data_IF_326308812127
#
_entry.id   IF_326308812127
#
_cell.length_a   1.000
_cell.length_b   1.000
_cell.length_c   1.000
_cell.angle_alpha   90.00
_cell.angle_beta   90.00
_cell.angle_gamma   90.00
#
_symmetry.space_group_name_H-M   'P 1'
#
loop_
_entity.id
_entity.type
_entity.pdbx_description
1 polymer ?
#
# COMPACT_ATOMS: atom_id res chain seq x y z
N UNK A 1 17.82 0.21 1.57
CA UNK A 1 16.45 -0.14 1.35
C UNK A 1 15.57 0.68 2.95
N UNK A 2 14.36 1.08 2.00
CA UNK A 2 13.38 2.14 3.08
C UNK A 2 12.00 1.69 3.15
N UNK A 3 11.46 0.86 4.27
CA UNK A 3 10.28 0.36 4.33
C UNK A 3 9.54 1.73 5.40
N UNK A 4 7.96 1.41 4.71
CA UNK A 4 6.67 2.36 5.43
C UNK A 4 5.73 1.99 5.82
N UNK A 5 4.87 2.15 6.23
CA UNK A 5 3.77 1.74 6.81
C UNK A 5 2.76 2.34 6.14
N UNK A 6 1.61 1.31 5.47
CA UNK A 6 0.63 2.55 4.53
C UNK A 6 -0.71 2.42 5.44
N UNK A 7 -0.70 1.00 6.01
CA UNK A 7 -1.99 0.83 6.92
C UNK A 7 -1.52 0.04 8.86
N UNK A 8 -1.43 0.79 9.99
CA UNK A 8 -1.05 0.58 11.07
C UNK A 8 -1.92 -0.03 11.70
N UNK A 9 -2.14 -1.58 11.48
CA UNK A 9 -3.34 -2.24 12.56
C UNK A 9 -5.09 -1.77 12.71
N UNK A 10 -5.38 -1.66 10.78
CA UNK A 10 -6.90 -0.94 11.43
C UNK A 10 -7.57 -2.27 11.58
N UNK A 11 -8.25 -1.79 12.73
CA UNK A 11 -9.63 -3.03 12.59
C UNK A 11 -10.48 -1.91 12.42
N UNK A 12 -11.15 -1.55 11.80
CA UNK A 12 -11.94 -0.75 10.46
C UNK A 12 -11.67 -0.52 9.60
N UNK A 13 -13.09 -0.48 8.57
CA UNK A 13 -12.87 -0.16 7.19
C UNK A 13 -12.29 1.51 6.92
N UNK A 14 -10.81 1.48 6.65
CA UNK A 14 -9.81 2.41 6.57
C UNK A 14 -9.53 2.91 5.32
N UNK A 15 -9.48 4.45 5.09
CA UNK A 15 -8.65 4.41 3.81
C UNK A 15 -6.76 5.12 4.14
N UNK A 16 -5.96 4.08 4.24
CA UNK A 16 -4.81 4.62 4.96
C UNK A 16 -3.93 5.69 4.33
N UNK A 17 -3.36 6.41 4.49
CA UNK A 17 -2.32 7.90 4.32
C UNK A 17 -1.76 7.39 3.76
N UNK A 18 -1.67 8.41 2.22
CA UNK A 18 -0.86 8.51 0.96
C UNK A 18 1.19 8.86 1.30
N UNK A 19 1.49 7.69 1.04
CA UNK A 19 2.90 7.40 1.10
C UNK A 19 3.52 7.96 -0.74
N UNK A 20 4.16 9.06 -0.57
CA UNK A 20 4.68 10.29 -1.78
C UNK A 20 5.91 9.85 -1.72
N UNK A 21 6.76 8.96 -2.84
CA UNK A 21 7.88 8.56 -2.98
C UNK A 21 8.27 9.27 -3.41
N UNK A 22 9.53 10.09 -3.20
CA UNK A 22 10.27 11.36 -3.50
C UNK A 22 11.62 10.90 -4.23
N UNK A 23 11.97 11.11 -5.41
CA UNK A 23 13.03 11.15 -6.15
C UNK A 23 13.96 12.68 -6.95
N UNK A 24 14.90 12.36 -5.70
CA UNK A 24 15.32 13.96 -5.44
C UNK A 24 17.00 13.78 -6.40
N UNK A 25 17.22 14.54 -6.98
CA UNK A 25 18.61 14.66 -7.94
C UNK A 25 18.41 13.56 -8.68
N UNK A 26 20.02 12.77 -8.80
CA UNK A 26 20.35 11.82 -10.22
C UNK A 26 20.09 10.91 -9.62
N UNK A 27 19.59 10.30 -8.42
CA UNK A 27 19.01 9.10 -7.89
C UNK A 27 18.28 8.03 -8.98
N UNK A 28 18.90 7.38 -9.27
CA UNK A 28 18.07 5.99 -9.75
C UNK A 28 16.63 5.65 -9.00
N UNK A 29 15.44 5.64 -9.74
CA UNK A 29 14.21 4.80 -8.95
C UNK A 29 14.10 3.55 -8.84
N UNK A 30 13.82 3.39 -7.67
CA UNK A 30 13.71 2.09 -7.10
C UNK A 30 13.29 1.20 -8.31
N UNK A 31 13.47 0.04 -8.64
CA UNK A 31 12.82 -0.52 -9.97
C UNK A 31 11.63 -1.60 -9.79
N UNK A 32 11.73 -1.91 -8.20
CA UNK A 32 10.35 -2.62 -7.52
C UNK A 32 10.06 -2.00 -6.55
N UNK A 33 8.93 -2.11 -6.14
CA UNK A 33 8.36 -1.91 -4.53
C UNK A 33 7.96 -3.38 -4.27
N UNK A 34 8.25 -3.94 -2.87
CA UNK A 34 7.40 -4.68 -2.09
C UNK A 34 6.61 -4.35 -1.53
N UNK A 35 5.52 -5.26 -1.35
CA UNK A 35 4.14 -4.44 -0.78
C UNK A 35 3.77 -5.80 0.45
N UNK A 36 3.73 -5.23 1.48
CA UNK A 36 3.47 -6.73 2.51
C UNK A 36 2.23 -6.31 3.35
N UNK A 37 1.20 -7.20 2.73
CA UNK A 37 -0.16 -6.81 3.25
C UNK A 37 -0.83 -8.03 4.16
N UNK A 38 -1.13 -7.77 5.69
CA UNK A 38 -1.29 -8.63 6.86
C UNK A 38 -2.47 -8.56 7.26
N UNK A 39 -3.08 -9.52 7.41
CA UNK A 39 -4.92 -9.55 7.82
C UNK A 39 -5.20 -11.25 8.57
N UNK A 40 -5.43 -10.10 9.38
CA UNK A 40 -6.17 -11.21 10.92
C UNK A 40 -7.42 -11.23 10.74
N UNK A 41 -8.32 -12.32 10.60
CA UNK A 41 -9.70 -12.55 10.67
C UNK A 41 -10.44 -12.40 8.78
N UNK A 42 -11.62 -11.19 8.93
CA UNK A 42 -11.85 -11.24 7.58
C UNK A 42 -11.64 -9.28 7.27
N UNK A 43 -11.30 -9.40 5.75
CA UNK A 43 -11.14 -8.11 5.11
C UNK A 43 -10.88 -7.85 3.96
N UNK A 44 -10.80 -7.32 3.36
CA UNK A 44 -10.56 -6.98 1.81
C UNK A 44 -9.75 -5.52 1.82
N UNK A 45 -8.32 -5.78 1.19
CA UNK A 45 -7.24 -4.77 0.97
C UNK A 45 -7.03 -4.51 -0.44
N UNK A 46 -7.12 -3.25 -0.96
CA UNK A 46 -6.58 -2.64 -2.16
C UNK A 46 -6.01 -1.86 -2.27
N UNK A 47 -4.50 -1.82 -2.73
CA UNK A 47 -3.68 -0.97 -3.04
C UNK A 47 -4.07 0.20 -4.32
N UNK A 48 -3.97 1.71 -4.03
CA UNK A 48 -4.19 2.51 -4.97
C UNK A 48 -3.14 3.25 -5.11
N UNK A 49 -2.80 3.73 -6.21
CA UNK A 49 -1.77 4.47 -6.64
C UNK A 49 -2.08 5.86 -7.55
N UNK A 50 -1.86 7.41 -7.75
CA UNK A 50 -1.32 8.00 -8.52
C UNK A 50 0.09 8.19 -9.05
N UNK A 51 0.10 8.91 -10.34
CA UNK A 51 1.43 9.25 -10.61
C UNK A 51 1.69 11.34 -10.93
N UNK A 52 0.59 11.47 -10.15
CA UNK A 52 0.41 13.17 -10.48
C UNK A 52 -0.98 13.34 -9.13
N UNK A 53 -0.46 14.53 -8.05
CA UNK A 53 -1.18 14.99 -7.03
C UNK A 53 -2.67 15.23 -7.53
N UNK A 54 -3.08 15.27 -8.39
CA UNK A 54 -4.25 15.67 -9.06
C UNK A 54 -4.87 14.91 -9.61
N UNK A 55 -3.85 13.71 -9.78
CA UNK A 55 -4.97 12.66 -10.76
C UNK A 55 -5.32 11.82 -9.48
N UNK A 56 -6.75 11.29 -10.32
CA UNK A 56 -7.76 10.20 -9.62
C UNK A 56 -6.51 8.96 -9.09
N UNK A 57 -6.96 8.24 -7.84
CA UNK A 57 -6.56 7.22 -6.76
C UNK A 57 -7.01 6.02 -7.77
N UNK A 58 -6.17 4.66 -8.76
CA UNK A 58 -6.66 4.35 -9.63
C UNK A 58 -5.86 2.90 -8.53
N UNK A 59 -6.74 1.76 -8.92
CA UNK A 59 -6.48 0.57 -8.29
C UNK A 59 -5.56 -0.35 -8.74
N UNK A 60 -4.39 -0.85 -7.94
CA UNK A 60 -3.16 -1.73 -8.32
C UNK A 60 -3.50 -2.63 -8.21
N UNK A 61 -3.59 -4.05 -9.54
CA UNK A 61 -3.85 -5.09 -8.84
C UNK A 61 -5.45 -5.79 -8.59
N UNK A 62 -5.47 -6.62 -8.06
CA UNK A 62 -6.36 -7.33 -7.32
C UNK A 62 -6.34 -6.93 -5.85
N UNK A 63 -7.78 -7.30 -5.56
CA UNK A 63 -8.18 -6.87 -4.25
C UNK A 63 -8.34 -8.14 -3.32
N UNK A 64 -6.74 -8.17 -2.32
CA UNK A 64 -6.41 -8.94 -1.34
C UNK A 64 -7.11 -9.77 -0.40
N UNK A 65 -7.78 -10.56 0.03
CA UNK A 65 -8.91 -10.91 0.71
C UNK A 65 -8.07 -12.00 2.08
N UNK A 66 -6.40 -12.06 1.85
CA UNK A 66 -5.42 -12.84 2.64
C UNK A 66 -3.84 -12.19 2.84
N UNK A 67 -3.49 -12.77 3.94
CA UNK A 67 -2.10 -11.99 3.91
C UNK A 67 -1.00 -12.21 2.82
N UNK A 68 -0.59 -11.24 2.08
CA UNK A 68 0.05 -11.58 1.01
C UNK A 68 1.72 -10.42 0.80
N UNK A 69 2.31 -11.31 0.15
CA UNK A 69 3.48 -10.45 -0.38
C UNK A 69 2.94 -9.95 -1.89
N UNK A 70 3.38 -8.77 -2.95
CA UNK A 70 3.10 -8.09 -3.77
C UNK A 70 3.78 -7.59 -4.51
N UNK A 71 4.78 -7.21 -5.81
CA UNK A 71 5.34 -6.34 -6.03
C UNK A 71 4.50 -5.61 -7.20
N UNK A 72 5.16 -4.00 -7.00
CA UNK A 72 4.92 -3.13 -7.66
C UNK A 72 5.53 -2.15 -8.61
N UNK A 73 5.27 -1.30 -9.60
CA UNK A 73 6.24 -0.88 -10.38
C UNK A 73 6.45 0.94 -9.29
N UNK A 74 7.02 1.74 -9.30
CA UNK A 74 7.37 2.85 -8.53
C UNK A 74 6.82 3.65 -9.02
N UNK A 75 5.82 4.45 -7.69
CA UNK A 75 4.64 5.23 -8.71
C UNK A 75 4.63 6.34 -7.33
N UNK A 76 4.44 7.45 -7.81
CA UNK A 76 4.57 8.93 -7.55
C UNK A 76 4.12 8.75 -5.39
N UNK A 77 2.68 8.21 -5.45
CA UNK A 77 2.16 7.94 -4.27
C UNK A 77 1.61 6.71 -4.45
N UNK A 78 1.28 6.05 -3.50
CA UNK A 78 0.71 5.00 -2.57
C UNK A 78 -0.27 5.11 -1.65
N UNK A 79 -1.10 4.27 -1.61
CA UNK A 79 -2.38 4.22 -0.20
C UNK A 79 -2.73 3.08 -0.57
N UNK A 80 -3.23 1.81 0.94
CA UNK A 80 -3.75 1.04 0.84
C UNK A 80 -5.36 1.12 1.52
N UNK A 81 -6.22 0.71 1.12
CA UNK A 81 -7.54 0.48 1.60
C UNK A 81 -8.47 -0.42 2.53
N UNK A 82 -8.88 -0.39 2.99
CA UNK A 82 -9.48 -1.77 3.97
C UNK A 82 -11.00 -1.40 4.05
N UNK A 83 -11.46 -3.11 3.58
CA UNK A 83 -13.02 -2.59 3.45
C UNK A 83 -13.63 -4.09 4.16
N UNK A 84 -14.87 -4.05 4.01
CA UNK A 84 -15.07 -5.92 5.04
C UNK A 84 -14.70 -6.08 6.15
N UNK A 85 -14.50 -4.80 6.72
CA UNK A 85 -13.41 -5.53 7.86
C UNK A 85 -14.57 -6.01 9.11
N UNK A 86 -14.11 -7.36 9.50
CA UNK A 86 -15.28 -8.05 10.35
C UNK A 86 -14.76 -7.85 11.62
N UNK A 87 -15.52 -8.33 12.76
CA UNK A 87 -15.17 -7.93 13.93
C UNK A 87 -14.36 -8.72 14.12
N UNK A 88 -12.93 -8.20 15.44
CA UNK A 88 -11.77 -8.86 16.07
C UNK A 88 -10.74 -8.98 14.50
N UNK A 89 -11.09 -8.40 13.78
CA UNK A 89 -10.25 -8.38 12.35
C UNK A 89 -9.11 -7.01 12.28
N UNK A 90 -7.85 -7.22 11.65
CA UNK A 90 -6.93 -6.14 12.00
C UNK A 90 -6.30 -6.25 10.34
N UNK A 91 -5.83 -5.41 10.00
CA UNK A 91 -5.32 -5.22 8.76
C UNK A 91 -3.85 -4.45 8.63
N UNK A 92 -2.56 -4.73 8.33
CA UNK A 92 -1.67 -3.67 8.36
C UNK A 92 -1.01 -3.99 6.96
N UNK A 93 -0.28 -2.85 6.40
CA UNK A 93 0.15 -3.34 4.93
C UNK A 93 1.92 -1.96 5.01
N UNK A 94 2.21 -2.82 4.95
CA UNK A 94 3.46 -2.13 4.49
C UNK A 94 4.54 -2.15 3.46
N UNK A 95 5.07 -1.12 3.11
CA UNK A 95 5.60 -1.03 1.40
C UNK A 95 7.11 -0.49 1.50
N UNK A 96 8.30 -1.68 0.88
CA UNK A 96 9.44 -1.12 0.75
C UNK A 96 10.31 -1.36 -0.60
N UNK A 97 11.58 -0.34 -0.67
CA UNK A 97 11.98 -0.06 -1.69
C UNK A 97 13.61 -0.09 -1.19
N UNK A 98 13.85 -0.43 -2.57
CA UNK A 98 15.65 -0.48 -2.71
C UNK A 98 15.93 0.81 -2.92
N UNK A 99 17.25 1.98 -2.43
CA UNK A 99 17.94 3.01 -2.94
C UNK A 99 18.67 2.91 -3.93
#
# INVERSE_FOLDING_TARGET
MVAEVLLADAKTDTVGESLTIRIIGTQIPPVKMSIQIAITGTAKVQIQGRVHRQAPWVDIGDISEKSCLMYIEPILSLRAVSTGTGPDSSVSVWAAWGV
#
